data_IF_550142503046
#
_entry.id   IF_550142503046
#
_cell.length_a   1.000
_cell.length_b   1.000
_cell.length_c   1.000
_cell.angle_alpha   90.00
_cell.angle_beta   90.00
_cell.angle_gamma   90.00
#
_symmetry.space_group_name_H-M   'P 1'
#
loop_
_entity.id
_entity.type
_entity.pdbx_description
1 polymer ?
#
# COMPACT_ATOMS: atom_id res chain seq x y z
N UNK A 1 60.74 -34.93 -34.63
CA UNK A 1 59.97 -35.75 -33.94
C UNK A 1 60.14 -35.29 -32.57
N UNK A 2 59.95 -34.09 -31.90
CA UNK A 2 60.47 -33.96 -30.11
C UNK A 2 59.55 -32.75 -29.70
N UNK A 3 58.17 -32.42 -30.88
CA UNK A 3 57.74 -31.25 -30.27
C UNK A 3 56.41 -31.55 -30.31
N UNK A 4 55.93 -32.78 -30.73
CA UNK A 4 54.13 -33.12 -30.62
C UNK A 4 53.98 -34.27 -29.24
N UNK A 5 55.39 -34.61 -28.53
CA UNK A 5 55.07 -35.14 -27.59
C UNK A 5 54.73 -34.39 -26.10
N UNK A 6 55.72 -32.94 -25.85
CA UNK A 6 55.01 -32.13 -25.18
C UNK A 6 53.64 -31.61 -25.04
N UNK A 7 53.24 -31.29 -26.37
CA UNK A 7 51.31 -30.58 -26.14
C UNK A 7 50.94 -31.81 -25.75
N UNK A 8 51.08 -32.77 -26.24
CA UNK A 8 50.10 -34.04 -25.22
C UNK A 8 50.44 -34.28 -23.64
N UNK A 9 51.66 -34.37 -23.33
CA UNK A 9 51.89 -34.61 -21.52
C UNK A 9 51.42 -33.27 -21.17
N UNK A 10 51.27 -31.59 -21.66
CA UNK A 10 50.36 -30.66 -20.93
C UNK A 10 49.25 -30.76 -20.80
N UNK A 11 48.79 -31.07 -21.76
CA UNK A 11 46.99 -31.31 -22.57
C UNK A 11 46.55 -32.47 -21.18
N UNK A 12 47.23 -33.58 -20.65
CA UNK A 12 46.96 -34.68 -19.85
C UNK A 12 47.17 -34.40 -18.15
N UNK A 13 48.35 -33.54 -18.43
CA UNK A 13 48.70 -32.71 -17.04
C UNK A 13 47.80 -31.54 -16.48
N UNK A 14 47.04 -30.97 -17.31
CA UNK A 14 46.03 -29.92 -17.33
C UNK A 14 44.90 -30.27 -16.85
N UNK A 15 44.69 -31.49 -17.09
CA UNK A 15 43.09 -32.60 -17.45
C UNK A 15 43.13 -33.17 -15.92
N UNK A 16 44.60 -33.56 -15.51
CA UNK A 16 44.45 -34.29 -14.27
C UNK A 16 44.53 -32.90 -13.53
N UNK A 17 45.08 -32.49 -13.31
CA UNK A 17 45.15 -30.82 -12.32
C UNK A 17 43.65 -30.49 -11.95
N UNK A 18 43.19 -30.11 -13.15
CA UNK A 18 41.12 -30.33 -13.32
C UNK A 18 40.74 -31.13 -12.81
N UNK A 19 41.04 -32.36 -12.86
CA UNK A 19 40.30 -33.18 -11.82
C UNK A 19 40.64 -33.33 -10.52
N UNK A 20 42.17 -33.45 -10.52
CA UNK A 20 42.62 -33.54 -8.73
C UNK A 20 42.10 -31.96 -7.97
N UNK A 21 41.94 -30.97 -8.76
CA UNK A 21 41.28 -30.07 -7.70
C UNK A 21 39.93 -30.12 -7.91
N UNK A 22 38.90 -30.78 -8.65
CA UNK A 22 37.84 -31.00 -7.97
C UNK A 22 37.75 -32.20 -7.15
N UNK A 23 38.78 -32.58 -6.74
CA UNK A 23 38.41 -34.12 -5.90
C UNK A 23 38.88 -33.52 -4.30
N UNK A 24 39.39 -32.48 -4.04
CA UNK A 24 39.47 -31.39 -2.79
C UNK A 24 38.69 -30.61 -2.04
N UNK A 25 37.98 -30.41 -2.82
CA UNK A 25 36.77 -29.67 -2.46
C UNK A 25 35.20 -30.49 -2.29
N UNK A 26 35.15 -32.08 -2.39
CA UNK A 26 34.09 -32.77 -1.91
C UNK A 26 33.92 -32.63 -0.39
N UNK A 27 34.19 -31.46 0.37
CA UNK A 27 33.66 -31.47 1.25
C UNK A 27 32.35 -32.14 1.43
N UNK A 28 31.98 -33.60 2.04
CA UNK A 28 30.50 -33.61 2.87
C UNK A 28 29.54 -32.70 3.18
N UNK A 29 29.13 -32.00 2.13
CA UNK A 29 27.53 -31.33 2.48
C UNK A 29 26.99 -32.50 2.50
N UNK A 30 27.02 -33.20 3.61
CA UNK A 30 25.64 -33.71 4.16
C UNK A 30 24.74 -32.62 4.01
N UNK A 31 23.80 -32.78 2.94
CA UNK A 31 22.48 -31.75 3.05
C UNK A 31 22.26 -32.06 4.24
N UNK A 32 21.98 -31.45 5.37
CA UNK A 32 21.47 -31.11 6.70
C UNK A 32 20.26 -31.36 6.37
N UNK A 33 19.57 -32.36 6.24
CA UNK A 33 17.82 -31.90 6.27
C UNK A 33 18.27 -30.76 7.31
N UNK A 34 17.53 -29.38 6.75
CA UNK A 34 17.61 -28.60 8.01
C UNK A 34 16.13 -28.80 8.37
N UNK A 35 16.26 -29.45 10.11
CA UNK A 35 15.58 -29.66 10.44
C UNK A 35 14.89 -28.75 11.61
N UNK A 36 13.98 -28.14 11.80
CA UNK A 36 13.04 -27.32 13.03
C UNK A 36 12.81 -28.17 13.91
N UNK A 37 12.21 -28.00 15.58
CA UNK A 37 11.87 -28.47 16.15
C UNK A 37 10.61 -27.94 16.61
N UNK A 38 9.34 -28.92 16.39
CA UNK A 38 8.06 -29.02 16.28
C UNK A 38 7.87 -29.09 18.22
N UNK A 39 7.30 -27.84 18.49
CA UNK A 39 6.73 -28.20 20.01
C UNK A 39 5.14 -28.57 20.12
N UNK A 40 5.30 -28.98 20.93
CA UNK A 40 3.38 -29.41 21.40
C UNK A 40 3.31 -29.35 22.89
N UNK A 41 2.47 -29.39 23.20
CA UNK A 41 1.50 -29.73 24.34
C UNK A 41 0.20 -30.77 24.53
N UNK A 42 0.54 -31.24 25.12
CA UNK A 42 -0.87 -32.54 25.62
C UNK A 42 -1.48 -31.43 26.70
N UNK A 43 -3.10 -31.52 26.66
CA UNK A 43 -3.62 -31.00 27.98
C UNK A 43 -5.06 -31.91 27.98
N UNK A 44 -5.08 -32.34 29.28
CA UNK A 44 -7.01 -32.81 29.67
C UNK A 44 -7.98 -31.73 29.38
N UNK A 45 -9.17 -32.36 29.91
CA UNK A 45 -10.31 -31.12 29.12
C UNK A 45 -10.27 -30.05 30.65
N UNK A 46 -9.45 -30.70 31.43
CA UNK A 46 -9.17 -29.13 32.50
C UNK A 46 -8.25 -28.11 32.44
N UNK A 47 -7.54 -28.50 31.40
CA UNK A 47 -6.49 -27.54 31.30
C UNK A 47 -4.73 -27.87 31.54
N UNK A 48 -4.75 -29.02 31.97
CA UNK A 48 -3.61 -29.70 32.69
C UNK A 48 -2.90 -30.73 31.63
N UNK A 49 -1.28 -30.44 31.99
CA UNK A 49 -0.61 -30.80 31.43
C UNK A 49 -0.51 -32.50 31.49
N UNK A 50 -0.33 -33.40 30.39
CA UNK A 50 -0.18 -34.92 30.27
C UNK A 50 1.13 -35.17 29.88
N UNK A 51 1.48 -35.71 31.18
CA UNK A 51 3.47 -36.56 31.12
C UNK A 51 3.05 -38.17 30.81
N UNK A 52 4.40 -38.51 29.67
CA UNK A 52 4.50 -40.12 29.73
C UNK A 52 4.08 -40.25 28.48
N UNK A 53 3.41 -39.46 27.51
CA UNK A 53 2.64 -39.74 26.51
C UNK A 53 3.66 -39.66 25.11
N UNK A 54 3.83 -40.69 24.40
CA UNK A 54 4.70 -40.69 23.13
C UNK A 54 3.39 -40.19 22.22
N UNK A 55 4.04 -39.50 21.68
CA UNK A 55 3.53 -38.93 20.28
C UNK A 55 4.03 -39.23 19.10
N UNK A 56 2.95 -39.48 17.82
CA UNK A 56 4.33 -39.57 16.52
C UNK A 56 3.70 -38.23 15.59
N UNK A 57 4.58 -37.70 15.12
CA UNK A 57 4.03 -37.01 14.14
C UNK A 57 4.25 -37.67 12.92
N UNK A 58 3.42 -37.77 11.95
CA UNK A 58 3.60 -39.19 10.43
C UNK A 58 4.36 -38.02 9.55
N UNK A 59 5.78 -38.50 9.36
CA UNK A 59 6.44 -38.81 7.78
C UNK A 59 7.61 -37.69 8.99
N UNK A 60 7.56 -37.50 9.96
CA UNK A 60 8.81 -36.83 10.36
C UNK A 60 9.56 -37.50 12.11
N UNK A 61 8.89 -37.31 12.79
CA UNK A 61 9.92 -38.75 14.07
C UNK A 61 8.30 -38.42 15.14
N UNK A 62 8.86 -39.22 16.55
CA UNK A 62 8.35 -38.94 17.48
C UNK A 62 8.94 -38.42 18.68
N UNK A 63 8.26 -37.77 19.58
CA UNK A 63 8.49 -37.47 21.10
C UNK A 63 7.69 -38.08 21.87
N UNK A 64 8.05 -37.81 23.65
CA UNK A 64 7.63 -37.85 24.81
C UNK A 64 7.36 -36.66 25.23
N UNK A 65 5.75 -36.67 26.04
CA UNK A 65 5.39 -35.39 26.55
C UNK A 65 6.02 -35.50 27.91
N UNK A 66 6.63 -33.98 28.41
CA UNK A 66 7.28 -34.37 30.18
C UNK A 66 6.01 -34.11 30.50
N UNK A 67 6.12 -33.58 32.26
CA UNK A 67 5.38 -33.74 32.83
C UNK A 67 4.43 -32.64 33.58
N UNK A 68 4.68 -31.84 32.44
CA UNK A 68 3.78 -30.32 32.05
C UNK A 68 3.09 -30.24 30.77
N UNK A 69 3.36 -31.31 30.03
CA UNK A 69 2.68 -31.99 28.55
C UNK A 69 2.87 -31.67 27.64
N UNK A 70 4.44 -31.10 27.42
CA UNK A 70 5.20 -30.18 26.60
C UNK A 70 6.26 -31.69 25.93
N UNK A 71 6.24 -31.47 24.86
CA UNK A 71 7.01 -32.84 24.07
C UNK A 71 7.67 -31.76 22.70
N UNK A 72 8.63 -32.53 21.84
CA UNK A 72 9.40 -31.70 21.26
C UNK A 72 9.62 -32.93 20.21
N UNK A 73 9.53 -32.55 18.93
CA UNK A 73 10.02 -33.61 17.90
C UNK A 73 10.45 -32.88 16.41
N UNK A 74 11.46 -33.23 16.08
CA UNK A 74 12.30 -32.54 14.90
C UNK A 74 11.52 -33.02 13.68
N UNK A 75 10.90 -32.35 12.80
CA UNK A 75 10.75 -31.80 11.59
C UNK A 75 11.08 -31.05 10.52
N UNK A 76 10.96 -31.17 9.42
CA UNK A 76 11.61 -30.45 7.95
C UNK A 76 10.90 -29.04 7.96
N UNK A 77 11.99 -28.10 7.74
CA UNK A 77 11.67 -26.29 7.78
C UNK A 77 10.23 -26.30 6.70
N UNK A 78 10.30 -27.00 5.89
CA UNK A 78 9.21 -26.57 5.15
C UNK A 78 7.59 -27.24 5.11
N UNK A 79 7.87 -27.79 6.58
CA UNK A 79 6.19 -28.77 6.89
C UNK A 79 5.62 -27.32 7.61
N UNK A 80 4.31 -27.09 6.63
CA UNK A 80 3.26 -25.92 7.37
C UNK A 80 2.08 -27.00 7.71
N UNK A 81 1.45 -27.79 8.07
CA UNK A 81 0.82 -28.73 8.57
C UNK A 81 1.32 -30.04 9.10
N UNK A 82 1.32 -30.50 10.29
CA UNK A 82 1.64 -31.62 10.93
C UNK A 82 0.18 -32.75 10.79
N UNK A 83 0.72 -33.87 10.88
CA UNK A 83 -0.85 -34.88 11.53
C UNK A 83 -0.02 -35.86 12.80
N UNK A 84 -1.07 -35.70 13.72
CA UNK A 84 -0.02 -36.70 15.02
C UNK A 84 -0.68 -37.47 15.30
N UNK A 85 -0.20 -38.74 15.61
CA UNK A 85 -0.91 -39.91 16.25
C UNK A 85 -0.49 -39.94 17.82
N UNK A 86 -1.44 -40.90 18.88
CA UNK A 86 -1.41 -41.00 19.97
C UNK A 86 -1.38 -42.50 20.21
N UNK A 87 -1.57 -43.16 21.02
CA UNK A 87 -1.57 -44.88 21.60
C UNK A 87 -2.93 -44.65 21.98
N UNK A 88 -3.26 -45.81 21.51
CA UNK A 88 -4.79 -46.41 21.18
C UNK A 88 -5.75 -46.33 22.92
N UNK A 89 -4.75 -46.27 23.72
CA UNK A 89 -5.90 -45.92 25.04
C UNK A 89 -6.12 -44.14 25.29
N UNK A 90 -5.42 -43.41 24.09
CA UNK A 90 -5.80 -42.17 24.35
C UNK A 90 -6.20 -41.81 22.94
N UNK A 91 -7.53 -40.48 23.31
CA UNK A 91 -8.26 -40.18 22.61
C UNK A 91 -7.93 -38.76 22.36
N UNK A 92 -8.01 -37.76 21.04
CA UNK A 92 -7.46 -36.65 20.54
C UNK A 92 -8.76 -35.83 20.57
N UNK A 93 -9.39 -35.09 21.31
CA UNK A 93 -9.85 -33.95 21.50
C UNK A 93 -10.25 -32.88 20.27
N UNK A 94 -9.32 -32.30 20.36
CA UNK A 94 -9.41 -30.83 19.57
C UNK A 94 -7.20 -31.11 19.21
N UNK A 95 -6.86 -30.75 18.08
CA UNK A 95 -8.02 -30.44 16.27
C UNK A 95 -8.90 -32.07 16.65
N UNK A 96 -9.79 -32.05 15.93
CA UNK A 96 -10.43 -33.58 15.30
C UNK A 96 -9.74 -34.47 14.11
N UNK A 97 -8.93 -33.10 13.63
CA UNK A 97 -8.36 -33.50 12.39
C UNK A 97 -7.32 -34.33 12.32
N UNK A 98 -6.75 -34.53 13.44
CA UNK A 98 -5.58 -34.55 14.04
C UNK A 98 -4.36 -33.84 13.35
N UNK A 99 -4.89 -32.53 12.64
CA UNK A 99 -3.85 -32.06 12.19
C UNK A 99 -4.13 -30.80 12.44
N UNK A 100 -2.20 -30.00 12.37
CA UNK A 100 -2.19 -28.88 13.07
C UNK A 100 -1.11 -28.14 12.41
N UNK A 101 -1.09 -26.54 12.51
CA UNK A 101 -0.37 -25.98 11.30
C UNK A 101 1.01 -25.87 12.74
N UNK A 102 2.03 -25.86 11.66
CA UNK A 102 3.53 -25.67 12.43
C UNK A 102 3.90 -23.84 12.46
N UNK A 103 3.63 -23.50 13.98
CA UNK A 103 3.68 -21.84 13.97
C UNK A 103 4.88 -21.49 13.50
N UNK A 104 5.00 -20.27 12.85
CA UNK A 104 6.62 -19.61 12.38
C UNK A 104 6.96 -18.62 14.38
N UNK A 105 8.26 -19.53 14.52
CA UNK A 105 8.37 -19.36 16.08
C UNK A 105 8.23 -20.04 17.27
N UNK A 106 8.66 -19.75 17.99
CA UNK A 106 8.54 -20.62 19.51
C UNK A 106 7.90 -21.24 20.45
N UNK A 107 6.84 -20.63 19.32
CA UNK A 107 5.51 -21.51 20.43
C UNK A 107 4.71 -22.84 20.02
N UNK A 108 4.69 -23.46 21.11
CA UNK A 108 3.37 -24.28 20.97
C UNK A 108 2.19 -24.72 20.46
N UNK A 109 2.19 -25.42 20.04
CA UNK A 109 0.49 -26.13 19.84
C UNK A 109 0.16 -26.88 20.52
N UNK A 110 -1.18 -26.53 21.37
CA UNK A 110 -1.83 -27.13 22.00
C UNK A 110 -2.70 -28.65 21.89
N UNK A 111 -2.97 -29.57 22.28
CA UNK A 111 -3.51 -30.91 21.49
C UNK A 111 -4.49 -31.35 22.71
N UNK A 112 -5.97 -31.17 23.10
CA UNK A 112 -6.63 -31.92 24.11
C UNK A 112 -6.70 -33.16 23.75
N UNK A 113 -6.53 -33.70 25.12
CA UNK A 113 -6.33 -35.46 24.93
C UNK A 113 -7.00 -35.64 26.00
N UNK A 114 -8.11 -37.24 26.26
CA UNK A 114 -8.65 -37.90 26.90
C UNK A 114 -8.55 -39.29 27.07
N UNK A 115 -7.77 -39.64 28.36
CA UNK A 115 -7.81 -41.43 28.35
C UNK A 115 -8.54 -41.93 28.10
N UNK A 116 -9.00 -43.04 27.24
CA UNK A 116 -9.77 -43.69 27.02
C UNK A 116 -9.68 -45.15 28.04
N UNK A 117 -10.21 -44.78 29.41
CA UNK A 117 -10.63 -45.54 30.43
C UNK A 117 -11.62 -46.47 30.12
N UNK A 118 -11.32 -47.39 29.09
CA UNK A 118 -12.20 -48.94 29.36
C UNK A 118 -12.14 -49.72 30.45
N UNK A 119 -12.76 -48.94 31.07
CA UNK A 119 -12.54 -50.01 32.32
C UNK A 119 -13.59 -50.98 32.29
N UNK A 120 -13.30 -52.22 32.12
CA UNK A 120 -13.85 -53.43 31.53
C UNK A 120 -14.11 -54.28 32.89
N UNK A 121 -13.40 -53.67 34.17
CA UNK A 121 -13.20 -54.42 35.37
C UNK A 121 -14.39 -55.30 35.82
N UNK A 122 -15.53 -54.04 35.97
CA UNK A 122 -17.06 -54.76 36.09
C UNK A 122 -17.73 -55.83 35.18
N UNK A 123 -17.74 -55.75 33.82
CA UNK A 123 -17.96 -56.54 32.36
C UNK A 123 -17.09 -57.84 32.92
N UNK A 124 -15.93 -57.68 32.74
CA UNK A 124 -14.70 -58.77 32.64
C UNK A 124 -15.24 -59.68 34.90
N UNK A 125 -15.57 -58.92 35.30
CA UNK A 125 -15.96 -59.74 37.00
C UNK A 125 -17.02 -60.59 36.17
N UNK A 126 -18.14 -59.93 35.55
CA UNK A 126 -19.23 -60.76 35.59
C UNK A 126 -19.21 -61.95 34.79
N UNK A 127 -18.09 -61.53 33.41
CA UNK A 127 -18.28 -62.58 32.75
C UNK A 127 -17.54 -63.63 33.48
N UNK A 128 -16.18 -63.19 34.23
CA UNK A 128 -15.44 -64.58 34.70
C UNK A 128 -16.47 -64.54 35.85
N UNK A 129 -17.13 -64.21 36.57
CA UNK A 129 -18.31 -64.94 37.51
C UNK A 129 -18.90 -65.99 36.45
N UNK A 130 -19.32 -65.32 35.38
CA UNK A 130 -20.25 -66.09 34.26
C UNK A 130 -19.38 -67.60 34.19
N UNK A 131 -18.24 -67.56 33.84
CA UNK A 131 -17.22 -68.31 33.49
C UNK A 131 -17.03 -69.53 34.38
N UNK A 132 -16.89 -68.97 35.34
CA UNK A 132 -16.67 -70.32 36.46
C UNK A 132 -18.21 -70.77 37.16
N UNK A 133 -19.05 -70.49 36.77
CA UNK A 133 -20.14 -70.76 37.06
C UNK A 133 -20.42 -71.90 35.75
N UNK A 134 -20.13 -71.69 34.45
CA UNK A 134 -20.33 -72.41 33.28
C UNK A 134 -19.17 -73.87 33.56
N UNK A 135 -18.32 -73.91 34.17
CA UNK A 135 -17.12 -74.46 34.30
C UNK A 135 -17.21 -75.77 35.43
N UNK A 136 -18.34 -75.05 36.92
CA UNK A 136 -18.78 -75.64 38.11
C UNK A 136 -20.01 -76.51 37.29
N UNK A 137 -20.43 -75.98 36.29
CA UNK A 137 -22.04 -76.72 35.76
C UNK A 137 -21.25 -77.71 34.43
N UNK A 138 -20.26 -78.00 34.07
CA UNK A 138 -19.53 -78.65 33.27
C UNK A 138 -18.89 -80.10 33.96
N UNK A 139 -19.03 -79.95 35.06
CA UNK A 139 -18.27 -80.98 36.15
C UNK A 139 -19.56 -81.87 36.40
N UNK A 140 -20.67 -81.56 36.55
CA UNK A 140 -21.69 -82.21 37.20
C UNK A 140 -23.02 -83.20 36.33
N UNK A 141 -22.29 -83.14 34.78
CA UNK A 141 -22.91 -84.04 34.55
C UNK A 141 -24.22 -83.96 33.94
N UNK A 142 -25.43 -83.40 34.34
CA UNK A 142 -26.57 -82.73 34.26
C UNK A 142 -26.74 -81.54 35.28
N UNK A 143 -26.94 -80.92 34.32
CA UNK A 143 -27.22 -78.92 34.82
C UNK A 143 -28.88 -79.30 35.56
N UNK A 144 -29.03 -79.37 36.78
CA UNK A 144 -30.19 -79.71 37.31
C UNK A 144 -31.11 -78.07 36.83
N UNK A 145 -32.80 -77.97 37.19
CA UNK A 145 -33.54 -76.78 36.98
C UNK A 145 -33.23 -75.33 37.37
N UNK A 146 -32.88 -75.56 38.79
CA UNK A 146 -33.01 -74.55 39.31
C UNK A 146 -31.29 -73.79 39.13
N UNK A 147 -30.10 -74.35 38.64
CA UNK A 147 -29.04 -73.72 38.22
C UNK A 147 -29.34 -73.25 36.68
N UNK A 148 -29.89 -73.63 36.01
CA UNK A 148 -30.78 -72.79 34.65
C UNK A 148 -31.08 -71.77 34.79
N UNK A 149 -32.35 -71.92 35.96
CA UNK A 149 -32.77 -70.41 36.61
C UNK A 149 -31.92 -69.74 36.74
N UNK A 150 -31.00 -69.99 37.63
CA UNK A 150 -29.84 -68.83 38.01
C UNK A 150 -28.46 -68.24 36.95
N UNK A 151 -28.25 -69.44 35.99
CA UNK A 151 -27.69 -68.73 34.68
C UNK A 151 -28.72 -67.37 34.04
N UNK A 152 -29.98 -67.96 33.79
CA UNK A 152 -30.69 -67.05 33.36
C UNK A 152 -30.89 -65.52 33.77
N UNK A 153 -30.82 -65.90 34.81
CA UNK A 153 -30.81 -64.65 35.78
C UNK A 153 -29.71 -63.76 35.87
N UNK A 154 -28.67 -64.38 35.79
CA UNK A 154 -27.32 -63.75 35.74
C UNK A 154 -27.30 -62.95 34.31
N UNK A 155 -27.63 -63.72 33.51
CA UNK A 155 -27.61 -62.89 31.77
C UNK A 155 -28.49 -62.12 32.02
N UNK A 156 -29.74 -62.04 32.60
CA UNK A 156 -30.70 -61.33 32.22
C UNK A 156 -30.14 -59.67 32.88
N UNK A 157 -29.69 -60.11 34.09
CA UNK A 157 -28.37 -58.80 34.91
C UNK A 157 -27.59 -57.98 34.12
N UNK A 158 -26.69 -59.15 33.28
CA UNK A 158 -25.78 -58.60 32.34
C UNK A 158 -26.26 -57.78 30.96
N UNK A 159 -27.39 -58.24 30.72
CA UNK A 159 -27.98 -57.54 29.91
C UNK A 159 -28.53 -56.20 30.11
N UNK A 160 -29.00 -56.11 31.46
CA UNK A 160 -29.88 -54.98 31.88
C UNK A 160 -29.00 -53.94 32.47
N UNK A 161 -27.86 -54.88 32.82
CA UNK A 161 -26.39 -53.69 33.07
C UNK A 161 -25.73 -53.12 31.59
N UNK A 162 -25.63 -53.85 30.57
CA UNK A 162 -25.50 -53.63 29.38
C UNK A 162 -26.44 -52.35 28.78
N UNK A 163 -27.53 -52.66 28.81
CA UNK A 163 -28.78 -51.58 28.74
C UNK A 163 -28.70 -50.33 29.34
N UNK A 164 -28.45 -50.44 30.54
CA UNK A 164 -28.17 -49.17 31.51
C UNK A 164 -27.07 -48.14 30.86
N UNK A 165 -26.07 -48.96 30.70
CA UNK A 165 -24.35 -48.37 30.13
C UNK A 165 -25.06 -47.70 28.79
N UNK A 166 -25.14 -48.56 28.03
CA UNK A 166 -25.67 -48.17 26.73
C UNK A 166 -26.74 -46.64 26.80
N UNK A 167 -27.64 -46.65 27.55
CA UNK A 167 -28.04 -45.43 27.90
C UNK A 167 -27.75 -44.67 28.19
N UNK A 168 -27.00 -44.90 29.28
CA UNK A 168 -26.17 -43.71 29.28
C UNK A 168 -25.27 -43.13 28.66
N UNK A 169 -25.00 -43.50 28.12
CA UNK A 169 -23.82 -43.15 26.53
C UNK A 169 -24.24 -42.44 25.83
N UNK A 170 -25.81 -43.22 25.13
CA UNK A 170 -26.46 -42.29 24.66
C UNK A 170 -27.50 -40.82 24.85
N UNK A 171 -27.02 -40.87 26.52
CA UNK A 171 -27.46 -39.24 26.86
C UNK A 171 -26.91 -38.43 26.81
N UNK A 172 -25.35 -39.00 27.09
CA UNK A 172 -24.14 -38.02 27.24
C UNK A 172 -23.61 -37.84 25.97
N UNK A 173 -24.04 -38.66 24.67
CA UNK A 173 -23.54 -38.32 23.09
C UNK A 173 -24.89 -37.14 22.59
N UNK A 174 -26.17 -37.07 23.48
CA UNK A 174 -27.10 -36.15 23.10
C UNK A 174 -26.74 -34.79 23.41
N UNK A 175 -26.26 -34.94 24.67
CA UNK A 175 -25.75 -33.49 25.27
C UNK A 175 -24.50 -32.60 24.49
N UNK A 176 -23.90 -33.62 24.31
CA UNK A 176 -22.50 -33.57 23.66
C UNK A 176 -22.62 -32.64 22.20
N UNK A 177 -23.84 -33.57 21.61
CA UNK A 177 -24.31 -32.90 20.38
C UNK A 177 -25.19 -31.96 20.06
N UNK A 178 -26.15 -31.38 21.42
CA UNK A 178 -26.60 -30.20 21.82
C UNK A 178 -25.66 -28.73 21.88
N UNK A 179 -24.48 -28.59 22.89
CA UNK A 179 -23.49 -28.32 23.10
C UNK A 179 -22.72 -27.78 21.39
N UNK A 180 -22.72 -29.00 20.71
CA UNK A 180 -21.89 -28.63 19.54
C UNK A 180 -22.45 -27.65 18.51
N UNK A 181 -24.08 -28.48 18.66
CA UNK A 181 -24.90 -27.59 17.74
C UNK A 181 -24.72 -25.50 18.01
N UNK A 182 -24.94 -25.40 19.05
CA UNK A 182 -24.74 -24.36 19.79
C UNK A 182 -23.65 -23.88 19.79
N UNK A 183 -22.63 -24.15 20.13
CA UNK A 183 -21.35 -23.40 19.46
C UNK A 183 -21.21 -23.60 17.89
N UNK A 184 -21.56 -24.19 17.33
CA UNK A 184 -21.56 -24.21 15.77
C UNK A 184 -22.07 -22.65 15.20
N UNK A 185 -23.86 -23.26 15.91
CA UNK A 185 -24.48 -21.50 15.48
C UNK A 185 -24.19 -20.24 16.06
N UNK A 186 -22.94 -20.39 17.31
CA UNK A 186 -22.88 -18.92 17.37
C UNK A 186 -21.38 -18.84 16.58
N UNK A 187 -20.48 -19.62 16.01
CA UNK A 187 -19.48 -19.20 14.83
C UNK A 187 -20.48 -18.57 13.36
N UNK A 188 -21.15 -19.29 13.56
CA UNK A 188 -21.70 -18.60 12.32
C UNK A 188 -22.12 -17.46 12.22
N UNK A 189 -23.08 -16.91 13.26
CA UNK A 189 -23.57 -15.61 14.17
C UNK A 189 -21.64 -14.70 13.83
N UNK A 190 -21.28 -15.10 14.43
CA UNK A 190 -19.95 -14.37 14.08
C UNK A 190 -19.00 -14.58 12.89
N UNK A 191 -19.08 -14.95 11.87
CA UNK A 191 -19.05 -15.07 10.52
C UNK A 191 -19.79 -14.31 10.13
N UNK A 192 -21.42 -14.04 10.02
CA UNK A 192 -22.16 -12.84 9.68
C UNK A 192 -21.70 -11.95 10.19
N UNK A 193 -21.60 -11.02 10.99
CA UNK A 193 -21.51 -9.90 11.51
C UNK A 193 -20.21 -9.71 11.05
N UNK A 194 -18.93 -10.30 10.90
CA UNK A 194 -17.59 -10.41 11.08
C UNK A 194 -17.74 -9.77 9.04
N UNK A 195 -18.21 -10.61 8.37
CA UNK A 195 -18.75 -10.39 6.76
C UNK A 195 -19.16 -9.07 6.22
N UNK A 196 -20.80 -9.06 7.50
CA UNK A 196 -21.21 -7.15 7.51
C UNK A 196 -19.92 -6.25 7.59
N UNK A 197 -19.32 -6.28 8.98
CA UNK A 197 -18.30 -5.51 9.00
C UNK A 197 -17.05 -5.13 7.79
N UNK A 198 -16.96 -5.70 7.03
CA UNK A 198 -15.73 -6.00 5.92
C UNK A 198 -16.82 -5.13 5.02
N UNK A 199 -17.83 -5.46 4.79
CA UNK A 199 -18.48 -5.06 3.43
C UNK A 199 -18.93 -3.28 4.10
N UNK A 200 -19.51 -3.28 5.04
CA UNK A 200 -19.31 -1.58 5.62
C UNK A 200 -18.06 -0.87 5.98
N UNK A 201 -16.85 -1.23 6.19
CA UNK A 201 -15.38 -1.05 5.99
C UNK A 201 -14.84 -0.45 4.82
N UNK A 202 -15.27 -1.71 3.86
CA UNK A 202 -14.80 -1.18 2.08
C UNK A 202 -16.33 -0.23 1.73
N UNK A 203 -17.27 -0.05 1.91
CA UNK A 203 -18.48 1.03 1.19
C UNK A 203 -17.70 2.27 2.33
N UNK A 204 -17.65 2.69 3.09
CA UNK A 204 -16.99 3.65 3.90
C UNK A 204 -15.08 4.29 3.57
N UNK A 205 -14.15 3.06 3.14
CA UNK A 205 -12.99 3.47 2.43
C UNK A 205 -13.41 4.13 0.96
N UNK A 206 -14.62 3.23 0.29
CA UNK A 206 -14.92 4.25 -0.80
C UNK A 206 -15.60 5.43 -0.92
N UNK A 207 -16.53 5.87 0.28
CA UNK A 207 -16.42 6.84 0.36
C UNK A 207 -16.02 8.20 1.40
N UNK A 208 -14.92 7.63 1.53
CA UNK A 208 -13.68 8.68 2.17
C UNK A 208 -12.63 8.56 0.87
N UNK A 209 -12.53 7.70 0.38
CA UNK A 209 -11.74 7.95 -1.34
C UNK A 209 -12.55 8.92 -1.92
N UNK A 210 -13.75 9.11 -2.34
CA UNK A 210 -14.61 9.65 -2.97
C UNK A 210 -14.53 11.00 -2.86
N UNK A 211 -14.90 11.31 -1.69
CA UNK A 211 -14.31 12.79 -0.66
C UNK A 211 -13.42 13.27 -1.13
N UNK A 212 -12.45 12.70 -0.35
CA UNK A 212 -10.84 13.10 -0.35
C UNK A 212 -10.03 13.39 -2.06
N UNK A 213 -11.13 12.45 -2.68
CA UNK A 213 -10.64 13.21 -4.64
C UNK A 213 -11.44 14.62 -4.94
N UNK A 214 -12.95 14.69 -3.99
CA UNK A 214 -13.71 15.86 -4.20
C UNK A 214 -13.02 17.13 -4.08
N UNK A 215 -12.24 16.70 -2.54
CA UNK A 215 -11.28 18.14 -1.56
C UNK A 215 -10.43 18.48 -2.88
N UNK A 216 -9.77 17.43 -3.16
CA UNK A 216 -8.50 17.58 -3.58
C UNK A 216 -9.19 18.21 -4.99
N UNK A 217 -9.83 18.33 -6.38
CA UNK A 217 -10.65 18.35 -7.08
C UNK A 217 -10.71 20.09 -7.09
N UNK A 218 -11.51 20.27 -5.81
CA UNK A 218 -11.77 21.63 -5.41
C UNK A 218 -10.81 22.69 -4.67
N UNK A 219 -9.76 21.95 -4.46
CA UNK A 219 -8.39 22.70 -4.06
C UNK A 219 -8.15 23.44 -4.79
N UNK A 220 -7.60 22.18 -6.24
CA UNK A 220 -7.46 22.60 -7.32
C UNK A 220 -7.79 23.93 -8.25
N UNK A 221 -9.14 23.56 -8.23
CA UNK A 221 -9.87 23.86 -9.03
C UNK A 221 -10.11 25.52 -8.47
N UNK A 222 -10.38 26.03 -6.96
CA UNK A 222 -10.01 27.26 -6.09
C UNK A 222 -8.27 28.06 -6.87
N UNK A 223 -7.40 27.12 -6.41
CA UNK A 223 -5.89 27.65 -7.14
C UNK A 223 -6.08 28.22 -8.37
N UNK A 224 -6.92 27.13 -9.12
CA UNK A 224 -6.61 27.75 -10.63
C UNK A 224 -7.20 28.91 -11.07
N UNK A 225 -8.42 29.17 -10.36
CA UNK A 225 -9.50 30.07 -10.38
C UNK A 225 -8.29 31.78 -9.87
N UNK A 226 -7.75 31.18 -8.57
CA UNK A 226 -6.93 32.39 -8.27
C UNK A 226 -5.57 32.67 -9.10
N UNK A 227 -5.26 31.63 -9.41
CA UNK A 227 -3.50 32.39 -9.94
C UNK A 227 -4.03 32.58 -11.85
N UNK A 228 -5.09 32.14 -12.01
CA UNK A 228 -5.61 32.24 -13.39
C UNK A 228 -6.29 33.93 -13.50
N UNK A 229 -7.40 34.43 -11.59
CA UNK A 229 -7.36 35.85 -12.26
C UNK A 229 -6.52 36.95 -11.83
N UNK A 230 -5.63 36.19 -11.04
CA UNK A 230 -3.84 37.11 -10.74
C UNK A 230 -3.67 37.03 -11.81
N UNK A 231 -3.06 36.65 -12.76
CA UNK A 231 -2.06 36.49 -14.05
C UNK A 231 -2.95 37.76 -15.05
N UNK A 232 -4.51 37.43 -15.32
CA UNK A 232 -5.06 38.02 -16.14
C UNK A 232 -5.04 39.32 -15.96
N UNK A 233 -5.64 39.62 -14.69
CA UNK A 233 -5.36 40.77 -14.22
C UNK A 233 -4.44 41.95 -13.98
N UNK A 234 -2.94 41.25 -13.87
CA UNK A 234 -1.36 42.06 -14.24
C UNK A 234 -1.46 42.22 -16.02
N UNK A 235 -1.47 41.22 -16.77
CA UNK A 235 -1.84 41.56 -18.42
C UNK A 235 -2.57 42.67 -18.48
N UNK A 236 -3.94 42.73 -18.26
CA UNK A 236 -4.32 43.47 -18.36
C UNK A 236 -4.27 45.13 -18.08
N UNK A 237 -3.77 44.87 -16.65
CA UNK A 237 -3.01 46.54 -16.26
C UNK A 237 -1.45 46.94 -17.31
N UNK A 238 -0.90 45.91 -17.79
CA UNK A 238 0.00 45.82 -18.67
C UNK A 238 -0.20 46.48 -19.89
N UNK A 239 -1.51 46.03 -20.23
CA UNK A 239 -2.10 46.04 -21.75
C UNK A 239 -2.65 47.68 -21.53
N UNK A 240 -3.27 47.69 -20.65
CA UNK A 240 -3.66 49.07 -20.64
C UNK A 240 -2.74 50.27 -20.43
N UNK A 241 -1.60 50.30 -19.76
CA UNK A 241 -0.59 51.54 -19.41
C UNK A 241 0.36 51.32 -20.52
N UNK A 242 0.28 50.24 -21.55
CA UNK A 242 1.20 50.41 -22.90
C UNK A 242 0.62 51.02 -23.84
N UNK A 243 -1.22 50.70 -23.88
CA UNK A 243 -1.45 51.30 -24.67
C UNK A 243 -1.67 53.01 -24.37
N UNK A 244 -2.04 53.59 -23.22
CA UNK A 244 -1.98 54.61 -22.47
C UNK A 244 -0.28 55.41 -23.19
N UNK A 245 0.84 54.68 -22.40
CA UNK A 245 1.93 55.07 -23.36
C UNK A 245 2.34 55.33 -24.44
N UNK A 246 1.70 54.51 -25.45
CA UNK A 246 1.52 54.37 -26.69
C UNK A 246 0.93 55.92 -27.48
N UNK A 247 0.07 56.22 -26.94
CA UNK A 247 -0.91 57.56 -27.14
C UNK A 247 -0.59 58.74 -26.65
N UNK A 248 0.60 58.68 -25.24
CA UNK A 248 1.48 59.61 -24.83
C UNK A 248 2.43 60.21 -25.68
N UNK A 249 2.86 59.16 -27.01
CA UNK A 249 3.90 59.63 -27.67
C UNK A 249 3.73 60.49 -28.74
N UNK A 250 2.46 60.31 -29.35
CA UNK A 250 1.61 61.48 -30.12
C UNK A 250 2.02 62.69 -29.61
N UNK A 251 1.78 63.17 -28.27
CA UNK A 251 1.74 64.38 -27.77
C UNK A 251 3.22 64.61 -27.04
N UNK A 252 4.38 64.47 -27.56
CA UNK A 252 5.57 64.20 -26.74
C UNK A 252 5.67 65.93 -27.22
N UNK A 253 5.57 66.16 -28.00
CA UNK A 253 6.06 67.97 -28.55
C UNK A 253 5.37 69.07 -27.30
N UNK A 254 4.18 68.31 -26.99
CA UNK A 254 3.30 69.24 -25.75
C UNK A 254 4.04 69.28 -24.18
N UNK A 255 4.64 67.81 -24.28
CA UNK A 255 5.83 68.21 -23.03
C UNK A 255 6.80 68.99 -23.17
N UNK A 256 7.44 69.39 -24.80
CA UNK A 256 8.56 70.12 -24.53
C UNK A 256 7.92 71.46 -24.35
N UNK A 257 6.68 72.05 -24.92
CA UNK A 257 5.71 73.17 -24.74
C UNK A 257 5.49 73.97 -23.34
N UNK A 258 4.29 72.62 -22.45
CA UNK A 258 4.31 73.12 -21.24
C UNK A 258 4.57 71.78 -19.95
N UNK A 259 5.09 72.40 -18.80
CA UNK A 259 5.61 71.68 -17.84
C UNK A 259 4.43 70.75 -17.34
N UNK A 260 3.24 70.88 -17.45
CA UNK A 260 1.96 70.17 -16.73
C UNK A 260 2.04 69.15 -17.99
N UNK A 261 2.23 69.17 -19.31
CA UNK A 261 2.21 68.25 -20.23
C UNK A 261 3.30 67.32 -20.17
N UNK A 262 4.72 67.82 -19.71
CA UNK A 262 5.79 67.17 -19.16
C UNK A 262 5.67 66.11 -17.54
N UNK A 263 4.87 66.76 -16.87
CA UNK A 263 4.58 66.14 -15.72
C UNK A 263 3.44 64.91 -15.99
N UNK A 264 2.33 65.07 -16.30
CA UNK A 264 1.45 64.33 -17.52
C UNK A 264 2.23 62.63 -18.19
N UNK A 265 3.36 63.13 -19.03
CA UNK A 265 4.50 62.40 -19.68
C UNK A 265 4.98 61.36 -18.80
N UNK A 266 5.56 62.40 -18.23
CA UNK A 266 6.44 61.35 -17.44
C UNK A 266 5.69 60.70 -16.02
N UNK A 267 4.46 61.03 -15.95
CA UNK A 267 3.91 60.28 -15.01
C UNK A 267 3.56 58.44 -15.41
N UNK A 268 2.38 58.76 -17.08
CA UNK A 268 2.35 57.82 -17.97
C UNK A 268 3.96 57.15 -17.90
N UNK A 269 4.86 57.56 -18.59
CA UNK A 269 5.91 56.46 -18.48
C UNK A 269 6.15 55.58 -16.92
N UNK A 270 6.01 56.48 -15.64
CA UNK A 270 5.80 55.41 -14.86
C UNK A 270 4.81 54.67 -14.45
N UNK A 271 4.30 55.28 -14.39
CA UNK A 271 3.05 53.65 -14.48
C UNK A 271 2.99 52.74 -15.40
N UNK A 272 3.39 52.74 -16.62
CA UNK A 272 3.90 51.83 -16.89
C UNK A 272 4.85 50.92 -16.90
N UNK A 273 6.24 51.42 -16.37
CA UNK A 273 6.90 51.05 -15.63
C UNK A 273 7.18 50.16 -14.56
N UNK A 274 5.92 50.95 -13.51
CA UNK A 274 5.00 49.85 -12.56
C UNK A 274 4.51 48.11 -12.84
N UNK A 275 3.89 48.86 -14.22
CA UNK A 275 2.98 47.94 -14.65
C UNK A 275 4.00 47.04 -15.17
N UNK A 276 4.96 46.77 -15.81
CA UNK A 276 6.08 45.79 -16.29
C UNK A 276 6.99 45.41 -15.49
N UNK A 277 7.26 46.18 -14.46
CA UNK A 277 7.88 45.33 -12.94
C UNK A 277 7.33 44.23 -12.16
N UNK A 278 5.77 45.33 -12.35
CA UNK A 278 5.16 43.74 -11.67
C UNK A 278 4.35 42.15 -12.40
N UNK A 279 4.48 42.98 -13.99
CA UNK A 279 4.90 41.70 -14.50
C UNK A 279 6.29 40.91 -14.37
N UNK A 280 7.09 41.22 -14.93
CA UNK A 280 8.83 40.89 -14.35
C UNK A 280 8.86 39.99 -13.53
N UNK A 281 8.63 40.78 -12.26
CA UNK A 281 8.90 39.92 -10.90
C UNK A 281 7.53 39.15 -10.41
N UNK A 282 6.50 38.99 -11.16
CA UNK A 282 5.51 37.89 -10.99
C UNK A 282 5.79 36.41 -11.35
N UNK A 283 6.43 36.71 -12.98
CA UNK A 283 6.67 36.02 -14.06
C UNK A 283 7.01 34.02 -13.30
N UNK A 284 8.46 34.05 -12.48
CA UNK A 284 8.68 32.86 -12.41
C UNK A 284 7.57 32.44 -11.47
N UNK A 285 6.20 33.19 -10.25
CA UNK A 285 5.59 32.09 -9.38
C UNK A 285 4.15 31.93 -10.48
N UNK A 286 3.90 32.94 -11.56
CA UNK A 286 2.61 32.41 -12.18
C UNK A 286 3.13 31.16 -12.99
N UNK A 287 4.62 31.02 -13.24
CA UNK A 287 5.01 29.72 -14.18
C UNK A 287 4.61 28.79 -13.56
N UNK A 288 5.35 28.72 -12.17
CA UNK A 288 5.03 27.92 -11.35
C UNK A 288 3.89 27.17 -10.75
N UNK A 289 2.75 28.02 -10.95
CA UNK A 289 1.50 28.18 -10.43
C UNK A 289 1.01 27.54 -11.52
N UNK A 290 1.11 27.79 -12.44
CA UNK A 290 0.23 26.99 -14.07
C UNK A 290 0.83 25.44 -14.25
N UNK A 291 2.15 25.71 -13.87
CA UNK A 291 2.16 24.43 -14.04
C UNK A 291 1.81 22.65 -12.99
N UNK A 292 1.79 23.50 -11.91
CA UNK A 292 1.27 23.11 -10.66
C UNK A 292 -0.09 22.31 -10.70
N UNK A 293 -1.11 23.61 -10.95
CA UNK A 293 -2.54 23.55 -10.86
C UNK A 293 -3.09 23.46 -12.56
N UNK A 294 -2.24 22.69 -13.29
CA UNK A 294 -3.34 22.56 -14.64
C UNK A 294 -2.50 21.35 -14.93
N UNK A 295 -1.05 21.27 -14.74
CA UNK A 295 -0.47 19.90 -15.11
C UNK A 295 -0.75 19.60 -16.74
N UNK A 296 -0.51 20.63 -17.10
CA UNK A 296 -0.57 20.83 -18.91
C UNK A 296 0.87 21.80 -19.40
N UNK A 297 1.34 20.85 -20.13
CA UNK A 297 2.99 21.76 -20.15
C UNK A 297 2.50 22.21 -21.86
N UNK A 298 1.46 22.35 -22.38
CA UNK A 298 0.71 23.71 -23.76
C UNK A 298 0.30 24.65 -22.95
N UNK A 299 -0.50 24.30 -21.61
CA UNK A 299 -0.68 25.94 -21.01
C UNK A 299 0.53 26.56 -20.31
N UNK A 300 1.62 25.86 -19.81
CA UNK A 300 2.71 26.50 -19.48
C UNK A 300 3.44 27.31 -20.68
N UNK A 301 3.48 26.47 -21.53
CA UNK A 301 4.24 27.35 -22.68
C UNK A 301 3.45 28.07 -23.31
N UNK A 302 1.77 28.22 -23.55
CA UNK A 302 1.40 29.37 -24.19
C UNK A 302 1.26 30.38 -23.40
N UNK A 303 1.49 30.31 -22.02
CA UNK A 303 1.46 31.64 -20.48
C UNK A 303 2.92 31.93 -20.82
N UNK A 304 3.99 31.39 -21.04
CA UNK A 304 5.68 31.35 -21.24
C UNK A 304 5.61 32.40 -22.57
N UNK A 305 5.26 32.04 -23.58
CA UNK A 305 4.87 32.75 -24.80
C UNK A 305 4.97 34.09 -24.55
N UNK A 306 3.59 34.08 -23.83
CA UNK A 306 2.47 35.40 -23.58
C UNK A 306 3.95 36.51 -22.98
N UNK A 307 4.07 36.17 -21.75
CA UNK A 307 5.18 36.89 -21.11
C UNK A 307 7.04 37.14 -22.10
N UNK A 308 7.25 36.31 -22.87
CA UNK A 308 7.93 36.69 -24.01
C UNK A 308 7.24 37.66 -25.05
N UNK A 309 6.42 37.76 -25.83
CA UNK A 309 5.77 38.93 -26.81
C UNK A 309 5.68 40.48 -25.80
N UNK A 310 5.16 40.24 -24.84
CA UNK A 310 5.16 41.31 -24.03
C UNK A 310 6.28 42.21 -22.95
N UNK A 311 7.40 41.08 -22.70
CA UNK A 311 8.64 41.72 -22.35
C UNK A 311 9.74 42.07 -23.44
N UNK A 312 10.24 40.81 -24.27
CA UNK A 312 10.84 40.32 -24.86
C UNK A 312 10.41 41.27 -26.76
N UNK A 313 9.11 41.25 -26.78
CA UNK A 313 8.49 41.16 -27.94
C UNK A 313 7.95 42.89 -28.16
N UNK A 314 8.06 43.46 -26.63
CA UNK A 314 7.48 44.90 -27.03
C UNK A 314 8.49 46.24 -25.86
N UNK A 315 8.58 45.38 -24.55
CA UNK A 315 9.38 46.20 -24.08
C UNK A 315 10.60 46.47 -24.38
N UNK A 316 11.09 45.38 -24.74
CA UNK A 316 12.71 45.42 -24.93
C UNK A 316 13.18 46.12 -26.39
N UNK A 317 12.12 45.72 -27.31
CA UNK A 317 12.12 46.37 -28.76
C UNK A 317 11.60 47.32 -28.90
N UNK A 318 10.44 47.91 -28.47
CA UNK A 318 10.14 49.15 -28.55
C UNK A 318 10.27 50.15 -27.45
N UNK A 319 10.03 49.66 -26.51
CA UNK A 319 9.86 50.64 -25.16
C UNK A 319 10.90 51.27 -24.44
N UNK A 320 11.81 50.26 -24.56
CA UNK A 320 13.04 50.63 -24.16
C UNK A 320 14.10 51.47 -24.54
N UNK A 321 13.94 51.24 -25.95
CA UNK A 321 15.14 52.24 -26.73
C UNK A 321 14.34 53.70 -26.48
N UNK A 322 13.12 54.26 -26.18
CA UNK A 322 12.59 55.26 -26.09
C UNK A 322 13.52 55.90 -24.93
N UNK A 323 14.25 55.35 -23.96
CA UNK A 323 15.07 56.23 -22.98
C UNK A 323 16.42 56.94 -23.75
N UNK A 324 16.85 56.55 -24.79
CA UNK A 324 17.80 56.69 -25.40
C UNK A 324 17.23 58.06 -26.91
N UNK A 325 16.10 57.32 -27.27
CA UNK A 325 15.65 58.37 -28.26
C UNK A 325 14.60 59.79 -28.12
N UNK A 326 13.90 59.46 -26.88
CA UNK A 326 12.65 60.15 -26.61
C UNK A 326 13.24 61.06 -25.09
N UNK A 327 13.43 59.94 -24.44
CA UNK A 327 13.54 60.34 -22.83
C UNK A 327 14.69 61.74 -22.66
N UNK A 328 16.22 60.89 -23.49
CA UNK A 328 17.51 61.44 -23.41
C UNK A 328 17.08 63.10 -23.78
N UNK A 329 16.61 63.08 -25.20
CA UNK A 329 16.47 64.17 -25.76
C UNK A 329 15.47 65.63 -24.59
N UNK A 330 14.37 65.01 -24.09
CA UNK A 330 13.68 65.68 -23.12
C UNK A 330 14.37 65.87 -22.08
N UNK A 331 15.37 65.23 -21.76
CA UNK A 331 16.77 65.59 -20.22
C UNK A 331 17.30 66.73 -20.91
N UNK A 332 17.59 66.66 -21.70
CA UNK A 332 18.63 67.52 -21.96
C UNK A 332 18.33 68.88 -22.90
N UNK A 333 17.17 68.78 -23.18
CA UNK A 333 16.28 70.66 -23.45
C UNK A 333 16.34 70.74 -21.90
N UNK A 334 15.46 70.16 -21.06
CA UNK A 334 15.02 70.22 -19.45
C UNK A 334 16.76 71.27 -19.10
N UNK A 335 17.62 70.20 -19.25
CA UNK A 335 19.22 70.84 -18.84
C UNK A 335 20.02 72.20 -19.23
N UNK A 336 19.20 72.34 -20.56
CA UNK A 336 19.78 73.46 -21.39
C UNK A 336 20.87 72.75 -22.52
N UNK A 337 21.19 71.80 -22.02
CA UNK A 337 22.29 70.88 -22.93
C UNK A 337 21.91 70.97 -23.84
N UNK A 338 20.94 71.21 -24.72
CA UNK A 338 20.11 70.94 -26.13
C UNK A 338 19.54 72.08 -26.48
N UNK A 339 19.44 72.76 -27.50
CA UNK A 339 18.20 73.73 -28.13
C UNK A 339 16.69 73.28 -27.96
N UNK A 340 15.83 73.36 -27.44
CA UNK A 340 14.52 73.00 -27.10
C UNK A 340 13.85 72.47 -28.60
N UNK A 341 14.04 73.53 -30.00
CA UNK A 341 13.56 73.14 -30.86
C UNK A 341 14.16 72.08 -30.95
N UNK A 342 15.58 71.46 -31.56
CA UNK A 342 16.11 70.44 -31.98
C UNK A 342 15.88 68.94 -31.30
N UNK A 343 15.70 68.99 -29.74
CA UNK A 343 15.24 68.04 -29.04
C UNK A 343 14.02 68.00 -29.32
N UNK A 344 13.20 68.79 -29.28
CA UNK A 344 11.57 68.38 -29.43
C UNK A 344 11.38 67.61 -30.80
N UNK A 345 12.41 67.89 -31.70
CA UNK A 345 11.94 67.57 -33.38
C UNK A 345 12.93 66.29 -33.07
N UNK A 346 13.52 65.90 -32.70
CA UNK A 346 14.42 64.75 -32.73
C UNK A 346 13.55 63.91 -31.97
N UNK A 347 12.85 63.92 -30.60
CA UNK A 347 12.01 63.25 -29.54
C UNK A 347 10.92 62.95 -30.54
N UNK A 348 10.31 63.59 -31.20
CA UNK A 348 8.89 63.29 -32.15
C UNK A 348 9.13 62.87 -33.00
N UNK A 349 10.24 62.89 -33.73
CA UNK A 349 10.65 62.00 -34.86
C UNK A 349 10.54 60.38 -34.54
N UNK A 350 11.32 60.14 -33.45
CA UNK A 350 11.32 58.67 -32.74
C UNK A 350 10.08 58.49 -31.98
N UNK A 351 9.14 59.31 -31.34
CA UNK A 351 8.07 59.18 -30.94
C UNK A 351 6.71 58.60 -31.82
N UNK A 352 7.35 59.27 -33.02
CA UNK A 352 5.99 59.19 -33.71
C UNK A 352 6.63 57.27 -35.08
N UNK A 353 7.62 57.24 -35.00
CA UNK A 353 8.25 56.10 -35.58
C UNK A 353 7.93 54.82 -34.63
N UNK A 354 7.98 54.89 -33.59
CA UNK A 354 7.60 54.24 -32.04
C UNK A 354 5.97 53.99 -32.38
N UNK A 355 5.62 55.13 -31.84
CA UNK A 355 4.23 54.98 -32.51
C UNK A 355 3.27 53.88 -33.43
N UNK A 356 3.99 54.40 -34.41
CA UNK A 356 3.53 53.47 -35.35
C UNK A 356 4.08 51.46 -35.45
N UNK A 357 4.92 51.20 -35.23
CA UNK A 357 5.73 49.70 -34.82
C UNK A 357 5.11 49.44 -33.62
N UNK A 358 4.40 50.25 -32.67
CA UNK A 358 3.88 49.52 -31.55
C UNK A 358 1.95 49.30 -31.92
N UNK A 359 1.65 49.67 -33.11
CA UNK A 359 0.43 49.23 -33.30
C UNK A 359 -0.21 47.49 -33.44
N UNK A 360 0.75 47.63 -34.18
CA UNK A 360 0.33 45.81 -34.66
C UNK A 360 1.22 44.91 -33.15
N UNK A 361 2.23 45.03 -32.50
CA UNK A 361 2.38 44.17 -31.58
C UNK A 361 1.74 44.11 -30.50
N UNK A 362 0.56 45.71 -30.20
CA UNK A 362 -0.45 45.36 -28.88
C UNK A 362 -1.63 45.30 -29.59
N UNK A 363 -2.33 44.45 -30.82
CA UNK A 363 -3.08 44.31 -31.32
C UNK A 363 -2.69 42.82 -31.10
N UNK A 364 -1.82 42.61 -31.15
CA UNK A 364 -1.15 40.92 -31.12
C UNK A 364 -1.22 40.19 -29.79
N UNK A 365 -0.79 40.85 -28.86
CA UNK A 365 -0.84 40.72 -27.56
C UNK A 365 -1.99 40.88 -27.19
N UNK A 366 -3.10 42.15 -27.25
CA UNK A 366 -4.25 41.55 -27.14
C UNK A 366 -5.18 40.44 -27.46
N UNK A 367 -5.15 40.37 -28.68
CA UNK A 367 -4.97 38.75 -29.46
C UNK A 367 -4.67 37.26 -28.59
N UNK A 368 -3.64 37.55 -28.36
CA UNK A 368 -2.75 36.62 -27.57
C UNK A 368 -3.51 36.41 -25.58
N UNK A 369 -3.67 37.43 -25.12
CA UNK A 369 -4.26 37.50 -24.06
C UNK A 369 -5.49 37.09 -23.90
N UNK A 370 -6.17 37.34 -24.89
CA UNK A 370 -7.72 36.70 -25.08
C UNK A 370 -7.40 35.29 -25.22
N UNK A 371 -6.90 34.79 -26.19
CA UNK A 371 -6.99 33.56 -26.68
C UNK A 371 -6.44 32.41 -25.45
N UNK A 372 -5.01 32.90 -24.70
CA UNK A 372 -4.40 32.38 -23.93
C UNK A 372 -5.32 32.40 -22.47
N UNK A 373 -6.17 33.27 -22.60
CA UNK A 373 -7.22 33.10 -21.09
C UNK A 373 -8.12 32.42 -21.10
N UNK A 374 -8.56 32.20 -22.38
CA UNK A 374 -9.87 31.18 -23.17
C UNK A 374 -9.23 29.48 -22.08
N UNK A 375 -7.98 29.77 -22.85
CA UNK A 375 -7.28 28.23 -22.71
C UNK A 375 -6.96 27.83 -21.03
N UNK A 376 -6.35 29.39 -20.28
CA UNK A 376 -6.23 28.83 -19.22
C UNK A 376 -7.17 28.95 -18.11
N UNK A 377 -8.78 29.07 -18.80
CA UNK A 377 -9.99 29.36 -17.85
C UNK A 377 -10.32 28.12 -17.15
N UNK A 378 -10.41 27.76 -15.78
CA UNK A 378 -10.67 27.20 -14.97
C UNK A 378 -12.20 26.34 -15.63
N UNK A 379 -12.35 25.21 -15.38
CA UNK A 379 -13.49 24.32 -15.69
C UNK A 379 -13.89 23.42 -14.93
N UNK A 380 -15.18 23.39 -14.17
CA UNK A 380 -14.95 22.22 -13.42
C UNK A 380 -15.82 20.89 -13.97
#
# INVERSE_FOLDING_TARGET
MKQQYYAKTTLLLLCFLIITGFLTGCSLTTWAQQVTNFKGRLLDAEGRGIGGVRVVILGQGEGTSNDEGFFTVPIQQQVEEIEINLPDNWLLISPRSKRALVPRGNRSVEFEVKKFERDDSELRRQLQAARQQTEKLKQDGLLQQNQLTALKAALEDTVAAWENRHNLVLKELTVTNTLIDRKLGKTDSLVAENTRLKIQIAQLTKQLQQYIEQQQNEYIFQNQETAYAQTFKEFDVYLDRLKTTQQALIRVKDAFLNPEAAKNFNQTIAKYNTARDSLIQNQSQRLSQNRLFWKDPVKELLLQSLYKSAIEGIHEQHILPLNQTVMAPMKAAALGEMPRIKASKQASKAAAITYNQLQHPIATLSADIKTVSLQLKPVR
#
